data_IF_284497388315
#
_entry.id   IF_284497388315
#
_cell.length_a   1.000
_cell.length_b   1.000
_cell.length_c   1.000
_cell.angle_alpha   90.00
_cell.angle_beta   90.00
_cell.angle_gamma   90.00
#
_symmetry.space_group_name_H-M   'P 1'
#
loop_
_entity.id
_entity.type
_entity.pdbx_description
1 polymer ?
#
# COMPACT_ATOMS: atom_id res chain seq x y z
N UNK A 1 23.60 -6.48 -43.53
CA UNK A 1 23.34 -6.56 -42.31
C UNK A 1 23.13 -5.60 -41.36
N UNK A 2 22.56 -4.53 -41.60
CA UNK A 2 22.07 -3.36 -40.66
C UNK A 2 20.65 -3.31 -40.37
N UNK A 3 20.05 -4.09 -40.88
CA UNK A 3 18.42 -4.11 -40.61
C UNK A 3 17.86 -4.44 -38.98
N UNK A 4 19.12 -5.34 -38.63
CA UNK A 4 18.19 -6.17 -37.47
C UNK A 4 18.94 -4.79 -36.38
N UNK A 5 19.56 -4.19 -36.57
CA UNK A 5 19.72 -3.47 -34.90
C UNK A 5 19.22 -2.63 -34.89
N UNK A 6 18.25 -2.00 -35.63
CA UNK A 6 17.02 -0.86 -35.64
C UNK A 6 15.88 -1.62 -34.70
N UNK A 7 15.50 -3.19 -35.15
CA UNK A 7 14.59 -4.21 -34.60
C UNK A 7 14.91 -4.64 -33.38
N UNK A 8 16.46 -4.79 -32.76
CA UNK A 8 16.80 -5.05 -31.75
C UNK A 8 16.59 -4.13 -30.56
N UNK A 9 16.83 -2.94 -31.21
CA UNK A 9 16.64 -1.64 -30.17
C UNK A 9 15.48 -1.28 -29.99
N UNK A 10 14.25 -1.17 -31.05
CA UNK A 10 12.91 -1.20 -30.49
C UNK A 10 12.68 -2.52 -29.27
N UNK A 11 12.77 -3.61 -29.85
CA UNK A 11 12.54 -4.42 -29.04
C UNK A 11 12.76 -4.64 -27.48
N UNK A 12 14.32 -4.37 -27.39
CA UNK A 12 14.71 -3.27 -26.03
C UNK A 12 13.98 -2.69 -25.40
N UNK A 13 13.36 -1.62 -25.77
CA UNK A 13 12.68 -0.63 -25.61
C UNK A 13 11.55 -0.77 -24.83
N UNK A 14 10.45 -1.92 -25.62
CA UNK A 14 9.30 -2.64 -25.59
C UNK A 14 9.57 -3.27 -24.13
N UNK A 15 10.52 -3.77 -23.75
CA UNK A 15 10.74 -4.87 -22.78
C UNK A 15 11.00 -3.58 -21.78
N UNK A 16 11.52 -2.98 -21.62
CA UNK A 16 12.26 -2.23 -20.48
C UNK A 16 10.65 -1.06 -20.04
N UNK A 17 9.76 -0.77 -21.00
CA UNK A 17 8.80 -0.45 -20.74
C UNK A 17 7.73 -1.71 -20.14
N UNK A 18 7.55 -2.35 -20.19
CA UNK A 18 6.60 -3.50 -19.83
C UNK A 18 7.11 -3.69 -18.44
N UNK A 19 8.42 -3.88 -18.62
CA UNK A 19 9.15 -4.24 -16.92
C UNK A 19 8.77 -3.17 -15.86
N UNK A 20 8.97 -1.97 -16.63
CA UNK A 20 8.62 -0.36 -15.48
C UNK A 20 7.62 -0.70 -15.30
N UNK A 21 6.14 -1.07 -16.36
CA UNK A 21 4.39 -1.34 -15.99
C UNK A 21 4.42 -1.75 -15.17
N UNK A 22 4.69 -3.29 -15.16
CA UNK A 22 4.76 -3.98 -14.35
C UNK A 22 5.35 -4.07 -12.59
N UNK A 23 6.57 -3.37 -13.28
CA UNK A 23 7.06 -2.77 -11.84
C UNK A 23 6.25 -1.84 -10.86
N UNK A 24 5.49 -0.79 -11.44
CA UNK A 24 4.94 0.07 -10.70
C UNK A 24 3.83 -0.40 -10.78
N UNK A 25 3.47 -1.23 -11.53
CA UNK A 25 1.68 -1.82 -10.87
C UNK A 25 1.93 -2.96 -9.43
N UNK A 26 2.66 -3.59 -9.58
CA UNK A 26 3.03 -4.16 -8.39
C UNK A 26 3.21 -3.20 -7.35
N UNK A 27 4.49 -2.37 -7.53
CA UNK A 27 4.63 -1.19 -6.35
C UNK A 27 3.28 -0.89 -5.71
N UNK A 28 2.22 -0.54 -6.81
CA UNK A 28 1.19 0.12 -6.38
C UNK A 28 0.02 -0.42 -6.17
N UNK A 29 -0.04 -2.26 -6.40
CA UNK A 29 -0.57 -3.43 -5.77
C UNK A 29 -0.34 -3.73 -4.34
N UNK A 30 1.17 -3.52 -3.78
CA UNK A 30 1.16 -4.06 -2.46
C UNK A 30 1.67 -2.99 -1.75
N UNK A 31 1.84 -1.46 -2.31
CA UNK A 31 1.88 -0.40 -1.63
C UNK A 31 0.85 0.23 -0.85
N UNK A 32 -0.98 -0.20 -1.25
CA UNK A 32 -1.85 0.48 -1.09
C UNK A 32 -2.82 0.17 0.13
N UNK A 33 -1.92 -1.20 1.27
CA UNK A 33 -1.97 -1.47 2.30
C UNK A 33 -1.44 -1.17 3.68
N UNK A 34 -0.38 -0.37 3.64
CA UNK A 34 0.41 0.64 4.65
C UNK A 34 -0.79 1.60 5.04
N UNK A 35 -2.49 2.00 5.29
CA UNK A 35 -3.07 2.22 5.71
C UNK A 35 -2.47 2.51 7.13
N UNK A 36 -1.24 2.55 7.77
CA UNK A 36 -0.84 2.96 8.94
C UNK A 36 -1.99 4.13 9.99
N UNK A 37 -2.93 4.88 9.07
CA UNK A 37 -4.37 5.54 9.70
C UNK A 37 -5.02 4.47 10.49
N UNK A 38 -5.51 3.49 10.30
CA UNK A 38 -6.58 2.04 10.62
C UNK A 38 -5.62 1.38 11.72
N UNK A 39 -4.66 1.88 12.04
CA UNK A 39 -3.76 0.78 13.04
C UNK A 39 -4.21 1.36 14.68
N UNK A 40 -4.53 2.69 14.75
CA UNK A 40 -4.99 3.17 16.67
C UNK A 40 -6.37 3.00 16.18
N UNK A 41 -7.39 2.78 15.54
CA UNK A 41 -8.63 2.68 15.76
C UNK A 41 -8.79 0.88 15.59
N UNK A 42 -8.42 -0.11 15.23
CA UNK A 42 -8.06 -1.30 14.57
C UNK A 42 -7.44 -1.86 16.16
N UNK A 43 -6.75 -1.12 16.88
CA UNK A 43 -5.84 -1.62 18.16
C UNK A 43 -7.07 -0.88 19.68
N UNK A 44 -7.42 0.19 19.00
CA UNK A 44 -8.70 0.64 20.09
C UNK A 44 -10.06 -0.17 20.40
N UNK A 45 -10.34 -0.83 19.09
CA UNK A 45 -11.10 -1.89 19.03
C UNK A 45 -11.35 -3.40 19.28
N UNK A 46 -9.91 -3.49 19.52
CA UNK A 46 -9.51 -4.85 19.63
C UNK A 46 -9.48 -5.03 21.49
N UNK A 47 -8.56 -3.92 21.77
CA UNK A 47 -9.11 -3.93 23.21
C UNK A 47 -9.84 -3.68 24.17
N UNK A 48 -11.01 -3.11 23.30
CA UNK A 48 -12.21 -2.92 24.19
C UNK A 48 -13.09 -4.36 23.71
N UNK A 49 -12.64 -5.15 22.45
CA UNK A 49 -12.99 -6.81 22.50
C UNK A 49 -12.62 -6.71 23.38
N UNK A 50 -11.41 -7.74 23.80
CA UNK A 50 -10.73 -8.22 24.90
C UNK A 50 -11.07 -7.90 26.32
N UNK A 51 -11.37 -6.75 26.27
CA UNK A 51 -12.13 -6.27 27.91
C UNK A 51 -11.23 -5.53 28.55
N UNK A 52 -9.88 -5.26 27.75
CA UNK A 52 -8.43 -4.73 28.49
C UNK A 52 -8.53 -2.78 28.89
N UNK A 53 -10.08 -2.19 28.14
CA UNK A 53 -10.01 -1.32 28.62
C UNK A 53 -12.02 -1.19 28.33
N UNK A 54 -12.52 0.12 29.34
CA UNK A 54 -13.88 0.46 29.27
C UNK A 54 -14.42 1.26 28.38
N UNK A 55 -15.71 1.14 27.70
CA UNK A 55 -16.32 1.86 27.16
C UNK A 55 -15.93 3.43 27.17
N UNK A 56 -15.96 3.96 28.61
CA UNK A 56 -15.71 5.36 28.59
C UNK A 56 -13.55 5.61 28.13
N UNK A 57 -13.25 4.65 28.87
CA UNK A 57 -11.64 4.72 27.90
C UNK A 57 -11.34 4.81 26.39
N UNK A 58 -12.59 3.81 26.03
CA UNK A 58 -12.82 3.84 24.74
C UNK A 58 -12.97 5.41 23.66
N UNK A 59 -14.23 5.55 24.39
CA UNK A 59 -14.59 7.19 23.78
C UNK A 59 -13.70 8.24 24.29
N UNK A 60 -12.96 8.53 24.93
CA UNK A 60 -12.06 9.71 25.23
C UNK A 60 -10.71 9.20 24.57
N UNK A 61 -10.04 8.08 24.15
CA UNK A 61 -9.23 7.91 22.91
C UNK A 61 -9.72 7.55 21.70
N UNK A 62 -10.91 7.16 20.97
CA UNK A 62 -11.90 7.72 20.02
C UNK A 62 -11.91 9.21 19.61
N UNK A 63 -12.45 9.73 20.69
CA UNK A 63 -12.33 11.34 20.20
C UNK A 63 -11.21 11.79 20.33
N UNK A 64 -10.15 11.27 20.65
CA UNK A 64 -8.63 12.05 20.31
C UNK A 64 -8.09 11.27 19.02
N UNK A 65 -8.27 10.61 18.51
CA UNK A 65 -8.08 9.86 17.13
C UNK A 65 -8.47 10.08 16.30
N UNK A 66 -9.58 11.01 16.43
CA UNK A 66 -10.46 11.83 15.31
C UNK A 66 -10.08 13.06 15.01
N UNK A 67 -9.22 13.52 15.90
CA UNK A 67 -8.18 15.33 15.69
C UNK A 67 -6.97 14.92 15.08
#
# INVERSE_FOLDING_TARGET
>A
MMMNFGMMLTMFFWIVIIGFAIYGFVLLIMKPFEKKQDNAYTILRERIARGDINQAEYEEKKELLKK
#
